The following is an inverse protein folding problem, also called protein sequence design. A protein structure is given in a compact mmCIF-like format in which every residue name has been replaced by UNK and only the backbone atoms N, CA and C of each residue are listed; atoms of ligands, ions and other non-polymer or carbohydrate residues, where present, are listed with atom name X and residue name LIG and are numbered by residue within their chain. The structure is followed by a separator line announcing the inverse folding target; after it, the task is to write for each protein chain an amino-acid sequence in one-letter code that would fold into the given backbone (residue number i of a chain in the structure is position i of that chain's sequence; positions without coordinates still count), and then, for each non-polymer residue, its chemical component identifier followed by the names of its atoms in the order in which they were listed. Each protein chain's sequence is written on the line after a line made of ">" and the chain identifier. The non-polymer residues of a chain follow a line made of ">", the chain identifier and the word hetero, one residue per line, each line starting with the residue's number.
data_IF_814954274924
#
_entry.id   IF_814954274924
#
_cell.length_a   1.000
_cell.length_b   1.000
_cell.length_c   1.000
_cell.angle_alpha   90.00
_cell.angle_beta   90.00
_cell.angle_gamma   90.00
#
_symmetry.space_group_name_H-M   'P 1'
#
loop_
_entity.id
_entity.type
_entity.pdbx_description
1 polymer ?
#
# COMPACT_ATOMS: atom_id res chain seq x y z
N UNK A 1 -10.61 -0.70 28.44
CA UNK A 1 -11.19 -0.97 26.93
C UNK A 1 -11.25 -2.89 26.68
N UNK A 2 -11.80 -3.72 27.19
CA UNK A 2 -11.91 -4.90 26.36
C UNK A 2 -12.35 -4.95 24.59
N UNK A 3 -11.59 -4.67 23.72
CA UNK A 3 -12.41 -5.10 22.56
C UNK A 3 -12.25 -6.69 22.58
N UNK A 4 -13.63 -7.15 22.62
CA UNK A 4 -13.68 -8.46 22.10
C UNK A 4 -13.22 -8.58 20.91
N UNK A 5 -12.11 -9.31 21.26
CA UNK A 5 -11.50 -10.20 19.22
C UNK A 5 -12.59 -11.22 18.68
N UNK A 6 -13.73 -10.58 18.67
CA UNK A 6 -14.77 -12.35 17.76
C UNK A 6 -14.72 -12.32 16.74
N UNK A 7 -13.92 -13.84 16.34
CA UNK A 7 -13.43 -14.43 15.04
C UNK A 7 -14.65 -13.40 13.80
N UNK A 8 -14.22 -12.86 13.17
CA UNK A 8 -16.08 -12.18 12.32
C UNK A 8 -15.27 -13.13 11.16
N UNK A 9 -16.53 -13.99 11.66
CA UNK A 9 -17.10 -14.89 10.44
C UNK A 9 -17.03 -14.59 8.97
N UNK A 10 -16.78 -15.20 8.02
CA UNK A 10 -17.31 -14.75 6.38
C UNK A 10 -18.37 -13.74 6.56
N UNK A 11 -17.75 -12.43 5.88
CA UNK A 11 -18.87 -11.41 5.24
C UNK A 11 -18.90 -11.38 3.87
N UNK A 12 -20.34 -11.68 3.69
CA UNK A 12 -20.60 -11.44 2.11
C UNK A 12 -21.89 -10.21 1.79
N UNK A 13 -21.18 -9.78 0.31
CA UNK A 13 -22.30 -8.45 -0.17
C UNK A 13 -22.28 -8.66 -1.82
N UNK A 14 -23.22 -8.04 -2.22
CA UNK A 14 -23.30 -8.12 -3.83
C UNK A 14 -22.81 -6.71 -3.77
N UNK A 15 -22.48 -6.12 -4.91
CA UNK A 15 -21.23 -4.67 -4.82
C UNK A 15 -21.24 -4.96 -6.52
N UNK A 16 -21.30 -3.07 -6.30
CA UNK A 16 -21.12 -2.71 -7.80
C UNK A 16 -20.13 -2.06 -8.36
N UNK A 17 -19.65 -1.33 -9.04
CA UNK A 17 -18.39 -0.80 -9.72
C UNK A 17 -18.23 0.56 -8.81
N UNK A 18 -19.36 1.06 -8.58
CA UNK A 18 -19.05 2.41 -7.34
C UNK A 18 -18.56 2.03 -6.11
N UNK A 19 -17.83 0.45 -5.94
CA UNK A 19 -18.02 0.04 -4.22
C UNK A 19 -17.02 -0.46 -4.23
N UNK A 20 -15.63 -0.40 -5.14
CA UNK A 20 -14.29 -0.17 -4.98
C UNK A 20 -13.46 -0.04 -4.14
N UNK A 21 -13.25 1.31 -3.75
CA UNK A 21 -13.11 2.36 -2.81
C UNK A 21 -13.06 1.51 -1.80
N UNK A 22 -14.64 0.87 -1.10
CA UNK A 22 -15.24 0.19 -0.27
C UNK A 22 -14.01 -1.19 0.20
N UNK A 23 -14.19 -1.16 -0.81
CA UNK A 23 -13.11 -3.16 -0.58
C UNK A 23 -11.88 -2.62 -0.70
N UNK A 24 -10.84 -1.43 -1.03
CA UNK A 24 -10.17 -1.55 -0.87
C UNK A 24 -9.88 -1.04 0.78
N UNK A 25 -10.52 -0.17 1.87
CA UNK A 25 -10.27 -0.02 2.63
C UNK A 25 -10.82 -1.59 3.63
N UNK A 26 -11.36 -2.00 3.11
CA UNK A 26 -11.69 -3.42 3.63
C UNK A 26 -10.78 -4.62 3.57
N UNK A 27 -9.97 -4.26 2.41
CA UNK A 27 -8.25 -5.03 2.34
C UNK A 27 -7.34 -4.77 3.29
N UNK A 28 -7.41 -3.41 3.68
CA UNK A 28 -6.75 -3.27 4.82
C UNK A 28 -6.53 -4.26 6.24
N UNK A 29 -7.80 -4.38 6.44
CA UNK A 29 -7.87 -4.88 8.00
C UNK A 29 -8.20 -6.50 7.70
N UNK A 30 -8.93 -7.11 6.53
CA UNK A 30 -9.39 -8.10 6.12
C UNK A 30 -9.08 -9.24 4.94
N UNK A 31 -8.64 -10.13 4.99
CA UNK A 31 -8.04 -11.05 3.49
C UNK A 31 -9.60 -11.13 2.29
N UNK A 32 -9.67 -9.74 1.60
CA UNK A 32 -10.87 -9.36 0.89
C UNK A 32 -11.10 -9.79 -0.57
N UNK A 33 -11.83 -11.03 -0.77
CA UNK A 33 -11.61 -11.39 -2.56
C UNK A 33 -13.04 -10.80 -3.16
N UNK A 34 -13.43 -10.60 -4.67
CA UNK A 34 -14.23 -10.38 -5.64
C UNK A 34 -14.69 -11.56 -6.65
N UNK A 35 -15.62 -12.47 -6.24
CA UNK A 35 -16.05 -13.09 -7.13
C UNK A 35 -16.30 -12.45 -8.68
N UNK A 36 -16.15 -12.16 -9.43
CA UNK A 36 -16.79 -12.39 -10.52
C UNK A 36 -17.57 -12.99 -11.28
N UNK A 37 -19.03 -12.85 -11.80
CA UNK A 37 -19.76 -13.50 -12.48
C UNK A 37 -20.87 -13.16 -13.61
N UNK A 38 -21.11 -13.84 -14.76
CA UNK A 38 -21.77 -13.30 -15.47
C UNK A 38 -23.09 -13.82 -15.30
N UNK A 39 -24.44 -12.71 -16.48
CA UNK A 39 -25.62 -13.19 -16.18
C UNK A 39 -26.22 -14.85 -16.36
N UNK A 40 -25.62 -15.41 -16.93
CA UNK A 40 -26.41 -16.30 -17.25
C UNK A 40 -25.43 -17.85 -16.21
N UNK A 41 -25.18 -17.35 -14.77
CA UNK A 41 -24.57 -18.71 -14.36
C UNK A 41 -25.63 -18.84 -13.29
N UNK A 42 -26.65 -19.99 -13.52
CA UNK A 42 -27.24 -20.33 -12.99
C UNK A 42 -27.15 -20.93 -11.68
N UNK A 43 -26.05 -21.74 -11.67
CA UNK A 43 -25.35 -21.80 -10.24
C UNK A 43 -25.08 -20.92 -9.36
N UNK A 44 -24.99 -19.59 -9.31
CA UNK A 44 -24.59 -18.41 -8.72
C UNK A 44 -25.08 -18.64 -7.39
N UNK A 45 -26.44 -18.72 -7.24
CA UNK A 45 -26.81 -19.24 -6.12
C UNK A 45 -26.28 -20.37 -4.70
N UNK A 46 -26.32 -21.80 -5.37
CA UNK A 46 -25.57 -22.51 -4.46
C UNK A 46 -24.63 -22.47 -4.05
N UNK A 47 -23.93 -22.38 -5.32
CA UNK A 47 -22.45 -22.14 -5.11
C UNK A 47 -21.90 -20.92 -4.19
N UNK A 48 -22.42 -20.03 -4.30
CA UNK A 48 -22.41 -19.01 -3.00
C UNK A 48 -22.24 -19.28 -1.72
N UNK A 49 -23.96 -20.20 -1.33
CA UNK A 49 -24.38 -20.64 -0.57
C UNK A 49 -23.23 -21.53 0.22
N UNK A 50 -22.59 -22.73 -0.48
CA UNK A 50 -21.86 -23.46 -0.04
C UNK A 50 -21.02 -22.91 -0.08
N UNK A 51 -20.02 -21.62 -0.49
CA UNK A 51 -18.75 -21.20 0.11
C UNK A 51 -19.28 -20.18 1.46
N UNK A 52 -20.53 -19.75 1.59
CA UNK A 52 -20.37 -19.27 2.92
C UNK A 52 -20.85 -19.92 4.06
N UNK A 53 -20.54 -21.67 3.78
CA UNK A 53 -20.42 -22.54 4.85
C UNK A 53 -19.57 -23.10 5.73
N UNK A 54 -18.52 -22.51 4.24
CA UNK A 54 -16.70 -22.35 4.76
C UNK A 54 -16.24 -21.85 5.52
N UNK A 55 -15.55 -22.53 6.87
CA UNK A 55 -15.39 -21.77 7.90
C UNK A 55 -13.70 -20.77 7.69
N UNK A 56 -14.05 -19.51 6.96
CA UNK A 56 -12.81 -19.12 6.74
C UNK A 56 -12.46 -17.99 7.59
N UNK A 57 -11.65 -18.14 8.64
CA UNK A 57 -11.66 -17.02 9.59
C UNK A 57 -10.71 -15.80 8.71
N UNK A 58 -11.38 -14.79 9.14
CA UNK A 58 -11.29 -13.20 8.59
C UNK A 58 -10.56 -12.77 6.96
N UNK A 59 -11.92 -13.59 6.93
CA UNK A 59 -12.21 -13.72 5.10
C UNK A 59 -13.45 -12.85 4.87
N UNK A 60 -13.29 -11.78 4.04
CA UNK A 60 -14.64 -11.07 3.06
C UNK A 60 -14.34 -11.34 2.00
N UNK A 61 -15.46 -11.94 1.29
CA UNK A 61 -15.81 -12.09 0.04
C UNK A 61 -16.63 -11.30 -0.80
N UNK A 62 -16.64 -10.55 -1.70
CA UNK A 62 -17.63 -9.38 -1.88
C UNK A 62 -18.11 -10.26 -3.51
N UNK A 63 -19.25 -9.71 -3.99
CA UNK A 63 -19.77 -10.36 -5.38
C UNK A 63 -20.19 -9.37 -6.10
N UNK A 64 -19.58 -9.40 -7.66
CA UNK A 64 -19.64 -8.09 -8.37
C UNK A 64 -20.36 -9.27 -9.71
N UNK A 65 -21.12 -8.52 -10.10
CA UNK A 65 -22.43 -8.42 -11.26
C UNK A 65 -21.12 -8.09 -13.04
N UNK A 66 -20.88 -8.87 -13.59
CA UNK A 66 -20.81 -8.31 -14.95
C UNK A 66 -21.10 -7.90 -16.05
N UNK A 67 -22.28 -6.56 -15.93
CA UNK A 67 -23.12 -6.82 -16.87
C UNK A 67 -23.23 -6.01 -18.43
N UNK A 68 -21.52 -5.19 -18.25
CA UNK A 68 -21.61 -4.65 -19.38
C UNK A 68 -19.95 -4.58 -19.13
N UNK A 69 -19.00 -5.39 -20.66
CA UNK A 69 -17.54 -5.15 -20.56
C UNK A 69 -17.13 -3.79 -20.94
N UNK A 70 -16.92 -2.90 -19.23
CA UNK A 70 -15.67 -1.97 -19.74
C UNK A 70 -14.55 -2.77 -19.83
N UNK A 71 -13.51 -1.73 -20.59
CA UNK A 71 -12.09 -2.57 -21.07
C UNK A 71 -11.38 -3.16 -20.00
N UNK A 72 -11.92 -2.38 -18.71
CA UNK A 72 -11.15 -3.07 -17.60
C UNK A 72 -11.49 -5.01 -17.08
N UNK A 73 -12.51 -5.06 -17.47
CA UNK A 73 -13.08 -6.40 -17.58
C UNK A 73 -13.27 -7.64 -19.05
N UNK A 74 -12.86 -6.77 -19.86
CA UNK A 74 -12.71 -6.99 -21.48
C UNK A 74 -11.60 -8.81 -20.94
N UNK A 75 -10.64 -8.21 -20.04
CA UNK A 75 -9.52 -9.42 -19.98
C UNK A 75 -10.11 -10.40 -18.68
N UNK A 76 -11.21 -10.25 -18.20
CA UNK A 76 -11.54 -11.10 -17.11
C UNK A 76 -13.10 -11.90 -17.56
N UNK A 77 -13.64 -10.99 -18.54
CA UNK A 77 -14.91 -11.82 -19.33
C UNK A 77 -14.69 -13.19 -19.76
N UNK A 78 -13.33 -13.42 -20.02
CA UNK A 78 -13.06 -14.70 -21.03
C UNK A 78 -12.66 -15.77 -20.11
N UNK A 79 -12.55 -15.18 -18.83
CA UNK A 79 -12.25 -16.25 -17.53
C UNK A 79 -13.34 -16.81 -16.47
N UNK A 80 -14.38 -16.16 -16.54
CA UNK A 80 -15.54 -16.17 -15.89
C UNK A 80 -15.91 -17.05 -15.42
N UNK A 81 -16.38 -18.14 -14.26
CA UNK A 81 -16.44 -17.13 -12.78
C UNK A 81 -15.09 -17.17 -12.49
N UNK A 82 -14.36 -15.90 -11.99
CA UNK A 82 -13.13 -15.52 -11.17
C UNK A 82 -13.18 -15.34 -10.06
N UNK A 83 -12.29 -15.97 -9.38
CA UNK A 83 -12.20 -15.33 -8.00
C UNK A 83 -10.89 -14.35 -8.02
N UNK A 84 -10.70 -13.42 -7.35
CA UNK A 84 -9.92 -12.07 -7.14
C UNK A 84 -9.32 -12.07 -5.58
N UNK A 85 -8.10 -11.94 -5.36
CA UNK A 85 -7.79 -10.96 -3.86
C UNK A 85 -7.57 -9.43 -4.33
N UNK A 86 -8.13 -8.69 -3.22
CA UNK A 86 -8.23 -7.48 -3.31
C UNK A 86 -7.44 -6.98 -2.62
N UNK A 87 -6.17 -6.13 -3.16
CA UNK A 87 -5.14 -5.62 -2.30
C UNK A 87 -5.20 -4.05 -2.00
N UNK A 88 -5.09 -3.55 -0.42
CA UNK A 88 -5.43 -2.12 0.26
C UNK A 88 -5.27 -0.88 -1.03
N UNK A 89 -4.29 -1.33 -1.87
CA UNK A 89 -3.56 -0.13 -2.50
C UNK A 89 -3.62 0.02 -3.99
N UNK A 90 -3.83 -1.30 -4.81
CA UNK A 90 -3.76 -2.38 -5.68
C UNK A 90 -5.09 -1.81 -6.30
N UNK A 91 -5.91 -0.80 -6.80
CA UNK A 91 -7.16 -0.94 -7.60
C UNK A 91 -6.74 -1.10 -8.57
N UNK A 92 -7.86 -2.22 -9.32
CA UNK A 92 -7.54 -3.03 -10.34
C UNK A 92 -6.34 -4.09 -10.54
N UNK A 93 -6.06 -4.50 -9.90
CA UNK A 93 -4.84 -5.62 -10.04
C UNK A 93 -5.29 -6.65 -9.75
N UNK A 94 -5.80 -7.32 -10.65
CA UNK A 94 -6.09 -8.73 -10.61
C UNK A 94 -5.16 -9.82 -10.80
N UNK A 95 -3.83 -9.66 -10.70
CA UNK A 95 -2.70 -10.40 -11.03
C UNK A 95 -3.04 -11.97 -10.28
N UNK A 96 -3.66 -11.48 -8.75
CA UNK A 96 -3.98 -13.05 -7.91
C UNK A 96 -5.71 -13.10 -7.89
N UNK A 97 -5.50 -14.28 -8.90
CA UNK A 97 -7.03 -14.39 -9.91
C UNK A 97 -6.55 -16.33 -9.45
N UNK A 98 -8.22 -16.83 -9.67
CA UNK A 98 -8.44 -18.35 -10.13
C UNK A 98 -9.71 -18.50 -10.65
N UNK A 99 -9.67 -19.10 -11.66
CA UNK A 99 -11.09 -19.80 -12.19
C UNK A 99 -11.89 -20.34 -10.90
N UNK A 100 -13.08 -19.68 -10.85
CA UNK A 100 -13.69 -20.32 -9.37
C UNK A 100 -15.19 -21.15 -10.34
N UNK A 101 -14.59 -22.79 -10.48
CA UNK A 101 -15.64 -23.15 -11.05
C UNK A 101 -15.81 -24.32 -10.16
N UNK A 102 -14.86 -24.56 -9.14
CA UNK A 102 -15.41 -25.67 -8.09
C UNK A 102 -14.88 -25.05 -7.17
N UNK A 103 -15.50 -25.35 -5.98
CA UNK A 103 -15.46 -25.36 -4.60
C UNK A 103 -14.15 -25.59 -3.93
N UNK A 104 -13.41 -26.91 -4.33
CA UNK A 104 -12.26 -26.77 -4.20
C UNK A 104 -11.09 -25.96 -4.51
N UNK A 105 -11.07 -25.37 -5.66
CA UNK A 105 -10.30 -24.13 -6.37
C UNK A 105 -10.29 -23.05 -5.68
N UNK A 106 -11.84 -22.73 -4.95
CA UNK A 106 -11.78 -21.15 -4.18
C UNK A 106 -10.81 -22.07 -2.90
N UNK A 107 -11.19 -23.34 -2.35
CA UNK A 107 -11.05 -23.12 -0.93
C UNK A 107 -9.59 -23.35 -0.91
N UNK A 108 -9.00 -23.98 -1.94
CA UNK A 108 -7.16 -23.98 -2.33
C UNK A 108 -6.70 -22.44 -2.20
N UNK A 109 -7.48 -21.76 -3.19
CA UNK A 109 -6.84 -20.52 -3.55
C UNK A 109 -6.59 -19.42 -2.35
N UNK A 110 -8.20 -19.95 -1.51
CA UNK A 110 -8.14 -18.98 -0.68
C UNK A 110 -6.68 -19.35 0.39
N UNK A 111 -6.96 -20.82 0.90
CA UNK A 111 -5.80 -21.40 1.91
C UNK A 111 -4.59 -21.40 1.58
N UNK A 112 -4.25 -20.80 0.26
CA UNK A 112 -2.55 -20.62 0.10
C UNK A 112 -2.22 -18.62 -0.02
N UNK A 113 -3.61 -18.02 -0.11
CA UNK A 113 -3.14 -16.87 0.06
C UNK A 113 -3.39 -16.27 1.42
N UNK A 114 -3.94 -16.72 2.57
CA UNK A 114 -3.91 -16.59 3.81
C UNK A 114 -2.92 -17.47 5.14
N UNK A 115 -2.12 -18.40 4.58
CA UNK A 115 -0.79 -18.68 5.09
C UNK A 115 -0.39 -17.80 5.76
N UNK A 116 -0.32 -18.50 7.26
CA UNK A 116 0.57 -17.78 8.23
C UNK A 116 1.95 -17.89 7.63
N UNK A 117 2.85 -17.08 7.67
CA UNK A 117 3.94 -16.49 7.31
C UNK A 117 4.96 -16.06 8.47
N UNK A 118 4.55 -15.61 9.56
CA UNK A 118 4.72 -15.08 10.49
C UNK A 118 5.82 -15.97 11.38
N UNK A 119 7.25 -15.28 11.51
CA UNK A 119 8.86 -16.89 12.21
C UNK A 119 8.30 -15.94 13.35
N UNK A 120 8.33 -17.24 14.13
CA UNK A 120 9.08 -16.87 15.64
C UNK A 120 11.02 -17.00 15.37
N UNK A 121 11.09 -16.05 15.67
CA UNK A 121 12.82 -15.51 15.83
C UNK A 121 13.49 -16.26 16.47
N UNK A 122 13.03 -16.89 17.86
CA UNK A 122 13.35 -17.06 19.44
C UNK A 122 14.80 -16.74 19.15
N UNK A 123 15.45 -15.69 19.58
CA UNK A 123 16.42 -15.14 19.55
C UNK A 123 17.33 -14.65 18.16
N UNK A 124 16.93 -15.23 17.51
CA UNK A 124 17.89 -15.22 15.88
C UNK A 124 17.44 -13.83 15.19
N UNK A 125 18.09 -12.80 15.29
CA UNK A 125 17.71 -11.28 14.79
C UNK A 125 18.40 -11.33 13.42
N UNK A 126 19.49 -11.82 12.93
CA UNK A 126 20.16 -11.50 11.77
C UNK A 126 19.40 -12.35 10.59
N UNK A 127 18.36 -12.90 10.57
CA UNK A 127 18.11 -13.05 9.36
C UNK A 127 16.80 -12.47 9.02
N UNK A 128 16.90 -11.23 9.41
CA UNK A 128 15.71 -10.24 9.56
C UNK A 128 16.74 -9.01 8.64
N UNK A 129 17.41 -8.22 8.93
CA UNK A 129 17.88 -7.62 8.30
C UNK A 129 18.42 -7.75 7.03
N UNK A 130 18.55 -9.08 6.65
CA UNK A 130 18.81 -9.36 5.24
C UNK A 130 17.75 -9.24 3.96
N UNK A 131 16.69 -9.35 4.90
CA UNK A 131 15.39 -10.34 3.39
C UNK A 131 14.61 -8.64 2.65
N UNK A 132 14.81 -7.38 2.65
CA UNK A 132 14.56 -6.19 1.89
C UNK A 132 14.62 -5.71 1.04
N UNK A 133 15.66 -6.92 0.09
CA UNK A 133 16.44 -6.38 -1.08
C UNK A 133 15.53 -6.70 -2.04
N UNK A 134 14.13 -7.38 -2.05
CA UNK A 134 14.39 -7.52 -3.14
C UNK A 134 12.29 -7.36 -3.45
N UNK A 135 11.92 -6.24 -2.06
CA UNK A 135 10.58 -6.25 -1.79
C UNK A 135 10.38 -5.08 -0.76
N UNK A 136 9.34 -5.48 0.27
CA UNK A 136 8.82 -5.09 1.21
C UNK A 136 9.44 -4.81 2.51
N UNK A 137 8.92 -4.16 3.62
CA UNK A 137 9.64 -4.03 4.80
C UNK A 137 9.98 -5.49 5.48
N UNK A 138 10.47 -4.99 6.35
CA UNK A 138 10.56 -6.48 7.65
C UNK A 138 9.94 -5.75 8.88
N UNK A 139 9.01 -6.75 9.74
CA UNK A 139 8.44 -6.53 10.44
C UNK A 139 9.21 -7.35 11.47
N UNK A 140 9.14 -7.00 12.92
CA UNK A 140 9.58 -7.70 13.82
C UNK A 140 8.80 -6.86 15.27
N UNK A 141 7.73 -7.79 15.77
CA UNK A 141 7.13 -8.04 16.85
C UNK A 141 7.82 -8.65 17.99
N UNK A 142 7.92 -7.35 19.06
CA UNK A 142 7.70 -7.92 20.41
C UNK A 142 6.89 -7.65 21.55
N UNK A 143 6.54 -8.88 22.18
CA UNK A 143 5.48 -8.98 22.75
C UNK A 143 5.08 -9.83 23.85
N UNK A 144 4.28 -9.88 24.84
CA UNK A 144 4.05 -10.61 25.70
C UNK A 144 4.41 -12.02 25.51
N UNK A 145 4.14 -13.20 25.54
CA UNK A 145 3.71 -14.80 25.27
C UNK A 145 2.36 -14.92 25.53
N UNK A 146 1.51 -15.04 24.78
CA UNK A 146 -0.06 -15.16 24.97
C UNK A 146 -0.75 -13.50 24.57
N UNK A 147 0.13 -12.66 24.26
CA UNK A 147 -0.51 -11.50 23.80
C UNK A 147 -1.61 -11.24 22.87
N UNK A 148 -2.66 -10.47 22.93
CA UNK A 148 -3.29 -10.72 21.52
C UNK A 148 -3.22 -9.89 20.66
N UNK A 149 -1.94 -8.49 20.76
CA UNK A 149 -0.97 -8.37 19.82
C UNK A 149 -0.35 -9.43 18.68
N UNK A 150 -0.15 -10.23 19.89
CA UNK A 150 0.83 -11.64 18.47
C UNK A 150 -0.37 -12.48 17.85
N UNK A 151 -1.38 -12.53 18.17
CA UNK A 151 -3.30 -12.90 17.52
C UNK A 151 -3.05 -11.97 16.69
N UNK A 152 -3.31 -10.29 16.53
CA UNK A 152 -3.12 -9.91 16.10
C UNK A 152 -2.66 -9.57 14.50
N UNK A 153 -1.39 -9.60 14.71
CA UNK A 153 -0.04 -9.37 13.77
C UNK A 153 0.29 -10.67 12.99
N UNK A 154 -0.30 -11.60 13.53
CA UNK A 154 -0.22 -13.22 12.67
C UNK A 154 -1.42 -12.83 12.06
N UNK A 155 -2.49 -12.04 12.26
CA UNK A 155 -3.50 -12.22 11.25
C UNK A 155 -3.60 -11.27 10.30
N UNK A 156 -2.95 -10.32 10.48
CA UNK A 156 -2.23 -8.88 9.59
C UNK A 156 -1.16 -10.05 8.65
N UNK A 157 0.08 -10.40 9.23
CA UNK A 157 0.71 -11.14 8.19
C UNK A 157 0.31 -11.56 6.72
N UNK A 158 -0.94 -12.53 7.69
CA UNK A 158 -1.76 -13.03 6.42
C UNK A 158 -2.29 -12.62 5.14
N UNK A 159 -2.69 -11.23 5.57
CA UNK A 159 -3.58 -9.63 4.56
C UNK A 159 -2.63 -9.67 3.99
N UNK A 160 -1.27 -9.20 4.18
CA UNK A 160 -0.02 -8.84 3.37
C UNK A 160 0.86 -10.02 3.27
N UNK A 161 0.45 -11.04 3.18
CA UNK A 161 1.37 -12.18 2.52
C UNK A 161 0.97 -12.30 1.00
N UNK A 162 2.04 -11.55 0.45
CA UNK A 162 2.31 -11.96 -0.98
C UNK A 162 3.35 -11.62 -1.55
N UNK A 163 3.52 -12.67 -2.80
CA UNK A 163 4.69 -12.28 -3.52
C UNK A 163 4.89 -10.63 -4.66
N UNK A 164 3.81 -9.93 -4.29
CA UNK A 164 3.68 -8.66 -4.68
C UNK A 164 4.27 -7.61 -3.48
N UNK A 165 4.22 -7.77 -2.44
CA UNK A 165 5.02 -6.83 -1.70
C UNK A 165 6.52 -7.84 -0.72
N UNK A 166 6.09 -8.49 -0.94
CA UNK A 166 7.59 -9.70 -0.45
C UNK A 166 7.67 -8.99 0.89
N UNK A 167 6.58 -8.53 1.90
CA UNK A 167 6.91 -7.98 3.36
C UNK A 167 7.35 -9.44 4.28
N UNK A 168 8.09 -8.90 4.91
CA UNK A 168 8.48 -10.54 5.81
C UNK A 168 8.23 -10.09 7.50
N UNK A 169 7.17 -11.05 7.84
CA UNK A 169 6.75 -11.07 9.32
C UNK A 169 7.47 -11.72 10.62
N UNK A 170 7.89 -11.16 11.44
CA UNK A 170 8.67 -12.26 12.36
C UNK A 170 8.01 -11.30 13.63
N UNK A 171 8.22 -12.36 14.97
CA UNK A 171 7.90 -12.02 16.30
C UNK A 171 8.62 -12.62 17.12
N UNK A 172 8.63 -12.37 18.52
CA UNK A 172 9.39 -12.78 19.64
C UNK A 172 8.36 -12.67 20.79
N UNK A 173 8.63 -13.71 21.13
CA UNK A 173 7.61 -13.89 23.02
C UNK A 173 8.31 -13.63 24.09
N UNK A 174 8.49 -12.99 24.60
CA UNK A 174 8.77 -12.45 25.74
C UNK A 174 8.35 -12.88 26.88
N UNK A 175 9.18 -13.48 28.12
CA UNK A 175 8.32 -14.27 29.53
C UNK A 175 8.49 -12.91 30.37
N UNK A 176 8.85 -11.98 29.95
CA UNK A 176 8.95 -10.68 31.04
C UNK A 176 7.97 -9.60 30.90
N UNK A 177 6.98 -9.07 31.74
CA UNK A 177 6.11 -8.00 31.19
C UNK A 177 6.81 -6.64 30.67
N UNK A 178 6.62 -7.08 28.73
CA UNK A 178 7.09 -5.72 28.80
C UNK A 178 6.07 -5.04 27.64
N UNK A 179 5.99 -3.76 27.60
CA UNK A 179 5.10 -3.17 26.50
C UNK A 179 5.17 -4.15 25.04
N UNK A 180 4.41 -4.25 24.62
CA UNK A 180 4.37 -4.51 22.78
C UNK A 180 5.35 -3.09 22.22
N UNK A 181 6.38 -3.98 21.45
CA UNK A 181 7.47 -3.08 20.25
C UNK A 181 7.32 -3.59 19.00
N UNK A 182 6.68 -2.91 18.15
CA UNK A 182 7.32 -3.07 16.36
C UNK A 182 8.32 -2.49 16.09
N UNK A 183 9.45 -3.57 15.57
CA UNK A 183 10.38 -2.54 14.82
C UNK A 183 9.91 -2.73 13.66
N UNK A 184 10.24 -1.60 12.48
CA UNK A 184 10.05 -1.95 10.97
C UNK A 184 11.81 -1.68 10.29
N UNK A 185 11.82 -2.52 9.11
CA UNK A 185 13.41 -2.16 8.89
C UNK A 185 12.67 -2.38 7.40
N UNK A 186 13.10 -0.86 7.00
CA UNK A 186 13.42 -0.54 5.68
C UNK A 186 14.34 -1.13 4.93
N UNK A 187 15.73 -0.95 5.89
CA UNK A 187 16.57 -1.60 4.82
C UNK A 187 17.99 -1.83 5.85
N UNK A 188 19.24 -2.52 6.03
CA UNK A 188 19.83 -2.62 6.91
C UNK A 188 20.19 -1.24 7.82
N UNK A 189 20.02 -0.25 7.08
CA UNK A 189 20.39 0.70 8.31
C UNK A 189 19.49 1.90 8.35
N UNK A 190 18.19 1.83 8.16
CA UNK A 190 17.08 2.17 8.88
C UNK A 190 15.95 1.46 8.85
N UNK A 191 15.74 1.98 10.34
CA UNK A 191 14.63 1.22 11.21
C UNK A 191 13.94 2.07 12.19
N UNK A 192 12.61 2.02 12.07
CA UNK A 192 11.92 2.97 13.27
C UNK A 192 11.01 1.43 14.08
N UNK A 193 10.59 2.14 15.43
CA UNK A 193 10.49 1.15 16.53
C UNK A 193 8.95 2.19 17.18
N UNK A 194 8.05 1.49 16.95
CA UNK A 194 6.61 1.44 17.76
C UNK A 194 6.19 1.04 18.94
N UNK A 195 6.24 1.86 20.13
CA UNK A 195 6.06 1.00 21.22
C UNK A 195 4.64 1.34 21.53
N UNK A 196 4.28 0.22 22.69
CA UNK A 196 3.04 0.93 23.88
C UNK A 196 1.61 0.03 23.18
N UNK A 197 0.63 0.02 24.18
CA UNK A 197 -0.13 -1.22 24.27
C UNK A 197 -1.70 -0.54 22.91
N UNK A 198 -1.37 0.41 23.23
CA UNK A 198 -2.17 0.98 21.99
C UNK A 198 -1.64 1.55 20.29
N UNK A 199 -1.12 0.61 20.11
CA UNK A 199 -0.47 0.64 18.56
C UNK A 199 -1.74 0.08 17.45
N UNK A 200 -1.67 0.86 16.83
CA UNK A 200 -2.42 0.51 15.80
C UNK A 200 -1.74 -0.26 14.55
N UNK A 201 -1.51 -1.55 15.12
CA UNK A 201 -0.71 -2.44 13.97
C UNK A 201 -1.35 -2.37 12.48
N UNK A 202 -2.21 -2.37 12.10
CA UNK A 202 -2.84 -2.16 10.45
C UNK A 202 -2.64 -1.17 9.98
N UNK A 203 -2.91 -0.04 10.59
CA UNK A 203 -1.99 1.29 10.10
C UNK A 203 -0.84 1.62 10.35
N UNK A 204 0.17 1.14 11.31
CA UNK A 204 1.17 0.81 11.02
C UNK A 204 1.86 0.16 9.49
N UNK A 205 1.54 -1.36 9.85
CA UNK A 205 2.22 -1.65 8.57
C UNK A 205 1.81 -1.54 7.35
N UNK A 206 0.58 -1.06 7.26
CA UNK A 206 0.37 -0.33 5.79
C UNK A 206 0.80 0.57 5.27
N UNK A 207 1.06 1.95 6.21
CA UNK A 207 1.66 3.23 5.90
C UNK A 207 3.37 2.56 5.75
N UNK A 208 4.11 2.07 6.57
CA UNK A 208 5.65 1.19 6.55
C UNK A 208 5.62 0.09 5.28
N UNK A 209 4.78 -0.41 4.82
CA UNK A 209 5.17 -1.67 3.97
C UNK A 209 5.77 -1.37 2.99
N UNK A 210 6.12 -0.23 2.42
CA UNK A 210 7.39 -0.67 1.21
C UNK A 210 9.19 -0.30 1.98
N UNK A 211 9.63 -0.90 1.72
CA UNK A 211 10.81 -1.52 1.68
C UNK A 211 11.87 -0.03 1.51
N UNK A 212 13.03 0.60 1.59
CA UNK A 212 13.98 1.27 0.76
C UNK A 212 14.30 0.44 -0.90
N UNK A 213 13.86 -0.73 -1.08
CA UNK A 213 13.97 -1.47 -2.27
C UNK A 213 12.81 -1.85 -2.54
N UNK A 214 11.74 -1.22 -2.57
CA UNK A 214 10.69 -1.62 -3.18
C UNK A 214 10.35 -1.81 -4.58
N UNK A 215 10.12 -2.17 -5.53
CA UNK A 215 9.93 -1.92 -6.57
C UNK A 215 8.31 -1.52 -6.96
N UNK A 216 8.30 0.12 -7.25
CA UNK A 216 7.86 0.85 -7.86
C UNK A 216 6.98 0.50 -8.84
N UNK A 217 5.74 0.35 -8.40
CA UNK A 217 5.06 1.27 -10.01
C UNK A 217 4.52 2.14 -10.03
N UNK A 218 4.47 2.75 -11.48
CA UNK A 218 4.51 4.47 -11.76
C UNK A 218 3.03 4.88 -10.87
N UNK A 219 1.77 4.53 -10.69
CA UNK A 219 0.78 5.15 -9.85
C UNK A 219 1.07 4.70 -8.38
N UNK A 220 1.98 3.99 -7.80
CA UNK A 220 1.96 3.57 -6.55
C UNK A 220 2.60 4.35 -6.19
N UNK A 221 3.77 4.89 -6.84
CA UNK A 221 4.87 5.98 -6.08
C UNK A 221 4.37 7.43 -6.20
N UNK A 222 3.61 7.65 -7.71
CA UNK A 222 2.98 8.71 -7.65
C UNK A 222 1.51 8.97 -6.53
N UNK A 223 0.91 8.32 -6.34
CA UNK A 223 0.40 8.30 -4.64
C UNK A 223 1.28 8.50 -3.50
N UNK A 224 1.87 7.52 -3.38
CA UNK A 224 3.49 8.63 -2.00
C UNK A 224 3.65 9.92 -2.20
N UNK A 225 4.24 10.02 -3.04
CA UNK A 225 5.05 10.96 -3.36
C UNK A 225 4.52 12.44 -3.85
N UNK A 226 2.78 12.49 -4.00
CA UNK A 226 1.73 13.39 -3.86
C UNK A 226 1.65 13.92 -2.44
N UNK A 227 1.76 12.92 -1.37
CA UNK A 227 2.24 12.94 0.15
C UNK A 227 2.85 13.32 0.81
N UNK A 228 4.02 12.90 0.17
CA UNK A 228 4.89 12.66 1.40
C UNK A 228 6.84 12.64 0.33
N UNK A 229 7.81 13.27 0.79
CA UNK A 229 8.76 13.05 0.38
C UNK A 229 9.51 11.59 -0.34
N UNK A 230 9.61 11.28 -1.67
CA UNK A 230 10.05 10.13 -2.78
C UNK A 230 11.43 10.64 -3.11
N UNK A 231 11.73 9.44 -3.00
CA UNK A 231 13.24 8.75 -3.62
C UNK A 231 12.95 7.79 -4.81
N UNK A 232 13.24 7.90 -6.09
CA UNK A 232 13.07 6.11 -6.85
C UNK A 232 14.37 6.25 -7.91
N UNK A 233 14.98 5.67 -7.92
CA UNK A 233 15.86 4.86 -8.51
C UNK A 233 15.20 4.34 -9.58
N UNK A 234 15.43 4.82 -11.09
CA UNK A 234 14.86 4.49 -12.55
C UNK A 234 16.03 3.89 -12.98
N UNK A 235 15.64 2.60 -12.94
CA UNK A 235 16.73 1.12 -13.33
C UNK A 235 16.35 1.10 -14.83
N UNK A 236 17.23 0.62 -16.03
CA UNK A 236 17.36 0.38 -17.52
C UNK A 236 17.07 -1.01 -17.22
N UNK A 237 17.06 -1.78 -16.20
CA UNK A 237 17.21 -3.64 -16.02
C UNK A 237 16.17 -3.88 -15.61
N UNK A 238 15.57 -5.14 -15.20
CA UNK A 238 14.47 -6.10 -14.83
C UNK A 238 14.83 -5.99 -12.77
N UNK A 239 16.18 -5.82 -13.17
CA UNK A 239 16.71 -6.29 -11.78
C UNK A 239 17.84 -5.33 -11.32
N UNK A 240 18.14 -4.95 -9.84
CA UNK A 240 19.53 -4.78 -9.51
C UNK A 240 20.75 -5.03 -9.46
N UNK A 241 21.26 -3.63 -10.18
CA UNK A 241 23.02 -4.69 -10.08
C UNK A 241 23.41 -4.40 -9.07
N UNK A 242 24.98 -4.48 -8.29
CA UNK A 242 25.44 -4.91 -7.26
C UNK A 242 25.68 -3.34 -7.06
N UNK A 243 26.08 -2.73 -7.49
CA UNK A 243 26.55 -1.34 -7.80
C UNK A 243 25.18 -0.12 -7.62
N UNK A 244 23.77 -0.43 -8.02
CA UNK A 244 22.50 0.45 -7.73
C UNK A 244 22.20 0.01 -6.35
N UNK A 245 22.49 -1.38 -5.77
CA UNK A 245 22.20 -1.89 -4.33
C UNK A 245 23.20 -1.28 -3.57
N UNK A 246 24.45 -0.57 -3.87
CA UNK A 246 24.97 -0.22 -2.75
C UNK A 246 24.63 1.16 -2.68
N UNK A 247 24.81 1.91 -3.76
CA UNK A 247 23.49 3.19 -3.77
C UNK A 247 22.35 3.68 -3.37
N UNK A 248 21.73 2.94 -2.95
CA UNK A 248 20.66 2.36 -2.68
C UNK A 248 20.52 2.42 -1.31
N UNK A 249 21.65 1.19 -0.76
CA UNK A 249 21.91 1.28 0.98
C UNK A 249 22.55 2.73 1.38
N UNK A 250 23.32 3.52 0.65
CA UNK A 250 24.04 4.61 1.11
C UNK A 250 22.81 5.84 1.16
N UNK A 251 22.01 5.46 -0.16
CA UNK A 251 21.41 6.45 0.26
C UNK A 251 19.86 6.16 1.19
N UNK A 252 19.64 5.08 1.23
CA UNK A 252 18.65 4.77 2.83
C UNK A 252 19.50 5.24 4.39
N UNK A 253 20.71 5.07 4.28
CA UNK A 253 21.36 5.79 5.33
C UNK A 253 21.41 7.09 5.72
N UNK A 254 21.21 8.02 4.33
CA UNK A 254 21.47 9.20 4.68
C UNK A 254 19.63 9.65 5.07
N UNK A 255 19.09 9.18 3.99
CA UNK A 255 17.36 9.46 4.18
C UNK A 255 16.17 8.76 4.88
N UNK A 256 17.18 8.10 5.68
CA UNK A 256 16.15 7.49 6.63
C UNK A 256 15.47 8.01 7.32
N UNK A 257 14.27 7.73 7.17
CA UNK A 257 13.24 8.78 8.02
C UNK A 257 12.31 9.66 7.54
N UNK A 258 12.82 10.14 6.05
CA UNK A 258 12.68 11.36 6.10
C UNK A 258 12.36 11.46 4.03
N UNK A 259 12.52 10.42 3.41
CA UNK A 259 12.50 9.99 1.89
C UNK A 259 11.58 8.66 2.23
N UNK A 260 10.29 8.01 1.68
CA UNK A 260 10.24 6.92 0.68
C UNK A 260 10.88 6.83 -0.40
N UNK A 261 11.23 5.15 -0.46
CA UNK A 261 12.55 5.00 -1.43
C UNK A 261 11.87 3.76 -2.07
N UNK A 262 12.47 3.80 -3.36
CA UNK A 262 12.52 2.87 -3.97
C UNK A 262 13.20 2.46 -5.18
N UNK A 263 12.60 1.81 -5.86
CA UNK A 263 13.59 1.63 -7.70
C UNK A 263 12.51 1.42 -8.35
N UNK A 264 12.46 1.86 -9.69
CA UNK A 264 11.20 1.13 -10.56
C UNK A 264 11.96 1.21 -12.00
N UNK A 265 11.32 0.04 -12.81
CA UNK A 265 11.85 -0.19 -14.34
C UNK A 265 11.02 0.94 -14.71
N UNK A 266 12.62 1.65 -15.89
CA UNK A 266 12.74 3.25 -16.44
C UNK A 266 11.78 3.06 -17.95
N UNK A 267 11.93 1.71 -18.75
CA UNK A 267 11.30 1.39 -19.80
C UNK A 267 9.84 0.78 -19.68
N UNK A 268 9.16 0.19 -18.73
CA UNK A 268 7.80 0.06 -18.23
C UNK A 268 6.78 1.22 -17.77
N UNK A 269 7.81 1.95 -17.20
CA UNK A 269 7.04 2.77 -15.57
C UNK A 269 7.18 4.23 -16.43
N UNK A 270 5.96 4.77 -17.03
CA UNK A 270 5.95 6.09 -17.86
C UNK A 270 6.55 7.18 -16.19
N UNK A 271 7.07 7.35 -15.40
CA UNK A 271 7.93 7.90 -13.94
C UNK A 271 9.20 8.22 -15.14
N UNK A 272 10.13 7.90 -16.02
CA UNK A 272 11.17 8.60 -16.60
C UNK A 272 10.93 9.34 -17.44
N UNK A 273 9.21 9.59 -17.69
CA UNK A 273 9.02 10.53 -18.25
C UNK A 273 8.60 11.79 -17.94
N UNK A 274 7.84 11.39 -16.57
CA UNK A 274 7.28 12.27 -15.85
C UNK A 274 8.23 13.31 -15.32
N UNK A 275 9.40 12.54 -15.08
CA UNK A 275 10.42 13.30 -14.19
C UNK A 275 11.72 13.81 -15.40
N UNK A 276 11.17 13.73 -16.76
CA UNK A 276 11.96 14.08 -17.74
C UNK A 276 13.02 13.80 -17.86
N UNK A 277 13.40 12.75 -17.53
CA UNK A 277 14.34 11.88 -17.39
C UNK A 277 14.40 10.88 -18.88
N UNK A 278 15.52 11.60 -19.88
CA UNK A 278 14.94 11.15 -21.47
C UNK A 278 15.79 9.90 -21.94
N UNK A 279 17.10 9.65 -21.13
CA UNK A 279 18.02 8.92 -21.83
C UNK A 279 17.80 7.58 -21.18
N UNK A 280 17.06 6.80 -21.83
CA UNK A 280 16.60 5.09 -21.24
C UNK A 280 18.12 4.16 -20.73
N UNK A 281 19.53 4.35 -21.43
CA UNK A 281 20.35 3.69 -21.22
C UNK A 281 21.17 4.19 -20.06
N UNK A 282 20.67 4.52 -19.19
CA UNK A 282 21.45 5.56 -17.62
C UNK A 282 20.64 5.21 -16.61
N UNK A 283 21.41 4.71 -15.55
CA UNK A 283 20.06 4.93 -14.30
C UNK A 283 20.11 6.07 -13.43
N UNK A 284 19.61 6.31 -13.63
CA UNK A 284 19.37 7.71 -12.48
C UNK A 284 18.47 7.60 -10.81
N UNK A 285 18.50 8.90 -10.31
CA UNK A 285 17.65 8.78 -9.13
C UNK A 285 16.81 9.89 -9.49
N UNK A 286 15.70 9.86 -8.84
CA UNK A 286 14.75 11.30 -9.32
C UNK A 286 14.27 11.72 -7.49
N UNK A 287 14.24 12.80 -6.99
CA UNK A 287 14.26 12.83 -6.42
C UNK A 287 13.53 13.67 -5.80
N UNK A 288 12.17 13.64 -5.06
CA UNK A 288 10.97 14.69 -4.84
C UNK A 288 11.16 14.94 -3.67
N UNK A 289 11.40 16.48 -3.14
CA UNK A 289 11.70 17.12 -1.97
C UNK A 289 9.82 17.83 -1.90
N UNK A 290 9.04 17.52 -1.28
CA UNK A 290 7.79 18.15 -1.07
C UNK A 290 7.82 19.34 0.02
N UNK A 291 8.83 19.19 1.02
CA UNK A 291 8.91 20.35 1.70
C UNK A 291 9.69 21.16 1.29
N UNK A 292 10.10 21.56 0.03
CA UNK A 292 10.90 22.62 -0.94
C UNK A 292 10.30 22.60 -2.19
N UNK A 293 9.07 21.67 -2.46
CA UNK A 293 8.42 21.80 -3.77
C UNK A 293 9.36 21.26 -5.29
N UNK A 294 10.66 20.50 -4.73
CA UNK A 294 11.98 20.24 -5.69
C UNK A 294 11.88 19.14 -6.00
N UNK A 295 12.47 18.99 -7.37
CA UNK A 295 12.65 17.54 -8.26
C UNK A 295 14.23 17.62 -8.57
N UNK A 296 15.12 16.43 -8.13
CA UNK A 296 16.68 16.87 -8.21
C UNK A 296 16.49 15.52 -9.04
N UNK A 297 17.66 14.98 -9.93
CA UNK A 297 18.19 14.07 -10.85
C UNK A 297 19.09 13.63 -10.80
N UNK A 298 19.74 12.73 -10.35
CA UNK A 298 20.91 12.24 -9.60
C UNK A 298 21.52 11.22 -10.57
N UNK A 299 23.20 11.46 -11.59
CA UNK A 299 23.47 10.13 -12.01
C UNK A 299 24.10 9.32 -11.34
N UNK A 300 23.38 8.18 -11.36
CA UNK A 300 23.75 7.18 -11.32
C UNK A 300 25.05 6.19 -11.23
N UNK A 301 26.00 6.75 -11.88
CA UNK A 301 27.33 6.92 -13.08
C UNK A 301 28.51 7.50 -11.95
N UNK A 302 27.75 8.51 -11.15
CA UNK A 302 29.09 9.36 -10.56
C UNK A 302 29.54 8.95 -9.17
N UNK A 303 30.85 9.40 -9.36
CA UNK A 303 31.40 8.77 -7.76
C UNK A 303 30.83 8.87 -7.14
N UNK A 304 30.69 7.93 -6.11
CA UNK A 304 30.15 7.75 -5.07
C UNK A 304 30.01 8.85 -3.96
N UNK A 305 31.52 9.84 -3.81
CA UNK A 305 31.59 10.97 -2.61
C UNK A 305 30.66 12.12 -3.26
N UNK A 306 30.59 11.85 -4.90
CA UNK A 306 29.61 12.98 -5.37
C UNK A 306 28.11 13.03 -5.69
N UNK A 307 28.11 11.17 -5.65
CA UNK A 307 26.47 10.90 -5.48
C UNK A 307 25.87 11.30 -4.03
N UNK A 308 26.61 10.72 -2.77
CA UNK A 308 26.56 11.26 -1.74
C UNK A 308 25.97 12.64 -1.26
N UNK A 309 26.77 13.18 -2.25
CA UNK A 309 26.92 14.95 -1.99
C UNK A 309 25.68 15.49 -2.95
N UNK A 310 25.24 14.98 -3.91
CA UNK A 310 23.79 15.65 -4.74
C UNK A 310 22.98 14.81 -3.56
N UNK A 311 22.75 14.09 -3.33
CA UNK A 311 21.83 13.23 -2.39
C UNK A 311 21.43 14.22 -1.28
N UNK A 312 22.41 14.17 -0.71
CA UNK A 312 21.85 14.89 0.48
C UNK A 312 21.69 16.57 0.49
N UNK A 313 22.29 17.24 -0.78
CA UNK A 313 21.72 18.36 -1.35
C UNK A 313 20.29 18.59 -1.15
N UNK A 314 19.54 17.38 -2.06
CA UNK A 314 18.13 17.34 -1.99
C UNK A 314 17.20 17.49 -0.88
N UNK A 315 18.21 17.45 0.77
CA UNK A 315 17.20 17.86 1.78
C UNK A 315 17.15 19.64 1.97
N UNK A 316 17.75 19.98 1.65
CA UNK A 316 18.09 21.67 2.00
C UNK A 316 18.24 22.49 0.54
N UNK A 317 18.36 22.23 -0.56
CA UNK A 317 18.72 23.11 -1.45
C UNK A 317 17.13 23.72 -1.88
N UNK A 318 16.99 24.36 -2.68
CA UNK A 318 16.04 25.03 -2.95
C UNK A 318 16.08 25.43 -4.50
N UNK A 319 17.41 25.55 -4.81
CA UNK A 319 17.38 25.96 -6.39
C UNK A 319 17.62 24.48 -7.22
N UNK A 320 16.20 24.28 -7.46
CA UNK A 320 15.84 22.97 -8.12
C UNK A 320 15.29 22.61 -9.53
N UNK A 321 14.66 21.44 -10.28
CA UNK A 321 13.69 21.93 -10.82
C UNK A 321 12.37 22.02 -10.06
N UNK A 322 11.42 22.91 -10.27
CA UNK A 322 10.29 22.60 -9.35
C UNK A 322 9.16 21.49 -10.33
N UNK A 323 8.93 20.48 -9.02
CA UNK A 323 7.87 19.54 -9.60
C UNK A 323 6.79 19.72 -9.99
N UNK A 324 6.81 19.14 -11.64
CA UNK A 324 5.31 19.53 -12.01
C UNK A 324 3.51 19.63 -11.29
N UNK A 325 3.47 20.70 -11.56
CA UNK A 325 2.15 20.91 -11.42
C UNK A 325 1.02 20.01 -11.51
N UNK A 326 1.24 19.65 -12.69
CA UNK A 326 0.52 18.96 -13.66
C UNK A 326 0.85 17.17 -13.62
N UNK A 327 1.51 16.55 -12.94
CA UNK A 327 1.44 15.35 -12.55
C UNK A 327 0.20 14.53 -11.93
N UNK A 328 -0.62 15.14 -11.95
CA UNK A 328 -2.13 14.52 -11.21
C UNK A 328 -2.95 15.02 -12.56
N UNK A 329 -3.14 14.77 -13.37
CA UNK A 329 -4.40 14.76 -14.44
C UNK A 329 -5.17 13.05 -13.60
N UNK A 330 -4.92 12.98 -12.03
CA UNK A 330 -6.17 12.34 -11.76
C UNK A 330 -6.58 13.90 -10.92
N UNK A 331 -7.97 13.73 -11.33
CA UNK A 331 -8.96 14.87 -10.27
C UNK A 331 -8.87 13.99 -9.16
N UNK A 332 -8.66 14.23 -8.36
CA UNK A 332 -9.45 13.95 -6.89
C UNK A 332 -10.26 15.70 -6.96
N UNK A 333 -11.21 15.81 -7.04
CA UNK A 333 -11.88 17.05 -6.35
C UNK A 333 -11.53 17.06 -5.36
N UNK A 334 -10.60 18.18 -5.02
CA UNK A 334 -10.08 18.41 -3.53
C UNK A 334 -11.26 19.11 -3.23
N UNK A 335 -12.36 19.13 -2.58
CA UNK A 335 -12.86 20.31 -1.79
C UNK A 335 -11.59 20.69 -0.57
N UNK A 336 -11.18 22.00 -1.45
CA UNK A 336 -10.26 22.12 -0.75
C UNK A 336 -11.02 22.99 0.99
N UNK A 337 -10.54 22.76 1.85
CA UNK A 337 -10.65 23.51 2.49
C UNK A 337 -11.97 24.74 2.86
N UNK A 338 -10.97 25.52 1.40
CA UNK A 338 -11.67 26.87 1.57
C UNK A 338 -12.77 26.80 0.53
N UNK A 339 -13.30 25.92 -0.03
CA UNK A 339 -14.36 25.67 -0.70
C UNK A 339 -16.04 25.33 0.50
N UNK A 340 -15.19 24.46 1.50
CA UNK A 340 -16.13 24.55 2.32
C UNK A 340 -16.43 25.31 3.75
N UNK A 341 -15.40 25.94 3.74
CA UNK A 341 -15.27 27.66 4.01
C UNK A 341 -16.27 28.45 3.76
N UNK A 342 -15.75 28.40 3.03
CA UNK A 342 -16.60 29.60 1.88
C UNK A 342 -17.95 29.49 1.61
N UNK A 343 -18.39 28.28 1.38
CA UNK A 343 -19.98 27.47 1.96
C UNK A 343 -21.13 27.60 3.11
N UNK A 344 -20.02 27.62 3.88
CA UNK A 344 -20.25 28.17 5.45
C UNK A 344 -20.07 28.98 5.38
N UNK A 345 -19.50 30.22 4.96
CA UNK A 345 -19.47 31.72 4.77
C UNK A 345 -20.69 32.46 4.25
N UNK A 346 -20.73 31.68 2.66
CA UNK A 346 -22.22 32.00 2.13
C UNK A 346 -23.47 31.81 2.65
N UNK A 347 -23.47 30.76 3.22
CA UNK A 347 -24.83 30.30 4.05
C UNK A 347 -25.46 31.14 5.56
N UNK A 348 -24.10 31.64 6.04
CA UNK A 348 -23.90 32.61 6.83
C UNK A 348 -24.46 33.72 6.51
N UNK A 349 -23.86 34.23 5.20
CA UNK A 349 -24.47 36.24 4.35
C UNK A 349 -25.84 35.60 4.05
N UNK A 350 -26.47 34.72 3.60
CA UNK A 350 -27.48 34.31 2.86
C UNK A 350 -28.86 34.60 4.29
N UNK A 351 -28.50 33.33 5.65
CA UNK A 351 -29.09 33.39 6.61
C UNK A 351 -28.99 35.20 7.01
N UNK A 352 -28.47 35.85 7.32
CA UNK A 352 -28.63 37.47 7.58
C UNK A 352 -29.35 38.09 6.90
N UNK A 353 -29.08 38.34 5.54
CA UNK A 353 -29.90 38.35 4.29
C UNK A 353 -31.18 38.19 4.61
N UNK A 354 -31.67 37.23 4.87
CA UNK A 354 -33.09 36.29 4.73
C UNK A 354 -33.58 37.53 5.75
N UNK A 355 -32.82 36.97 7.52
CA UNK A 355 -32.78 37.51 8.69
C UNK A 355 -33.68 39.37 8.52
N UNK A 356 -32.70 39.98 7.48
CA UNK A 356 -32.77 41.32 7.74
C UNK A 356 -34.16 41.78 6.75
N UNK A 357 -33.99 41.31 5.47
CA UNK A 357 -35.00 41.24 4.75
C UNK A 357 -36.62 41.26 5.19
N UNK A 358 -36.86 39.98 6.33
CA UNK A 358 -38.25 39.63 7.01
C UNK A 358 -38.21 40.48 7.95
N UNK A 359 -37.33 41.05 8.68
CA UNK A 359 -37.75 42.56 10.00
C UNK A 359 -37.71 43.59 9.29
N UNK A 360 -37.57 44.08 8.37
CA UNK A 360 -37.69 45.07 7.39
C UNK A 360 -39.22 45.16 6.71
N UNK A 361 -39.94 44.32 6.76
CA UNK A 361 -40.87 44.45 5.99
C UNK A 361 -42.34 44.12 7.51
N UNK A 362 -42.02 44.54 9.00
CA UNK A 362 -42.77 44.46 9.72
C UNK A 362 -42.28 45.65 10.09
#
# INVERSE_FOLDING_TARGET
>A
MFLYLFAIKSTFEEITNGDYDYLHEKAKSLNTYIYFYSRNSDNKNEFIQNLLKSEFENVHIATMKITNVNKIYNDLSSELPILTKVFPDRINDFKLRTTARKEDDIQQFISQTTKDISINLFGNFKSIIGLNIEGGSSFHLRANKGSPMIQLYKKISKIYYNDIYKMTFAYTENTKKSKPALTVYYSKHCVRVFKGNDMDLNEIIFQNRFSHFHHFEREEFLDVVNKTNGMVFLIPSDHLSSNEIYKMEQSSKLMCGKFVMGWSRRDVTQLGHDFRVHNDQNSEVAIVNRETDCLFIVNMNAEMHNFKYYVKDALTNTNCWRYPEDSTKVVKIHYRKTAILLSILTSIIFAVFAYSTTRSSE
#
